data_IF_890194982168
#
_entry.id   IF_890194982168
#
_cell.length_a   1.000
_cell.length_b   1.000
_cell.length_c   1.000
_cell.angle_alpha   90.00
_cell.angle_beta   90.00
_cell.angle_gamma   90.00
#
_symmetry.space_group_name_H-M   'P 1'
#
loop_
_entity.id
_entity.type
_entity.pdbx_description
1 polymer ?
#
# COMPACT_ATOMS: atom_id res chain seq x y z
N UNK A 1 -11.81 13.00 33.12
CA UNK A 1 -10.17 13.27 33.13
C UNK A 1 -9.73 11.71 32.38
N UNK A 2 -9.31 12.38 31.26
CA UNK A 2 -8.82 11.55 29.85
C UNK A 2 -7.73 11.11 30.07
N UNK A 3 -7.04 10.06 30.19
CA UNK A 3 -5.86 9.68 30.49
C UNK A 3 -4.73 9.92 29.40
N UNK A 4 -3.72 10.71 30.11
CA UNK A 4 -2.56 11.01 29.33
C UNK A 4 -2.14 9.49 28.68
N UNK A 5 -1.95 9.06 27.33
CA UNK A 5 -1.11 8.03 26.86
C UNK A 5 0.12 8.41 27.49
N UNK A 6 0.69 7.23 27.90
CA UNK A 6 2.33 7.15 28.53
C UNK A 6 2.83 7.12 27.03
N UNK A 7 3.72 7.95 26.39
CA UNK A 7 4.44 7.87 25.22
C UNK A 7 5.67 6.56 25.52
N UNK A 8 5.31 5.52 24.91
CA UNK A 8 6.13 4.26 25.48
C UNK A 8 7.61 4.51 24.33
N UNK A 9 8.79 4.11 24.48
CA UNK A 9 9.72 3.86 23.48
C UNK A 9 9.25 3.42 22.17
N UNK A 10 8.68 2.37 22.21
CA UNK A 10 7.93 2.02 20.75
C UNK A 10 6.94 3.15 20.27
N UNK A 11 6.16 3.89 20.54
CA UNK A 11 5.48 4.78 20.11
C UNK A 11 6.40 6.22 19.61
N UNK A 12 7.39 6.37 20.16
CA UNK A 12 8.58 7.64 19.98
C UNK A 12 9.44 7.13 18.54
N UNK A 13 9.62 5.65 18.62
CA UNK A 13 10.19 4.67 17.34
C UNK A 13 9.39 4.69 16.33
N UNK A 14 8.44 4.04 16.25
CA UNK A 14 7.32 3.60 15.53
C UNK A 14 6.86 5.40 14.80
N UNK A 15 6.35 6.15 15.81
CA UNK A 15 5.62 7.17 15.45
C UNK A 15 6.93 8.23 14.43
N UNK A 16 7.77 8.23 15.28
CA UNK A 16 8.81 9.04 14.78
C UNK A 16 9.26 8.61 13.08
N UNK A 17 9.39 7.31 12.87
CA UNK A 17 9.35 6.94 11.40
C UNK A 17 9.20 7.16 10.09
N UNK A 18 7.85 7.49 10.05
CA UNK A 18 6.31 8.31 9.32
C UNK A 18 6.86 9.72 9.06
N UNK A 19 7.26 10.54 10.12
CA UNK A 19 7.64 11.51 10.29
C UNK A 19 9.11 11.92 9.46
N UNK A 20 10.06 11.47 9.96
CA UNK A 20 11.06 10.98 9.03
C UNK A 20 11.47 10.55 7.60
N UNK A 21 10.69 9.68 7.47
CA UNK A 21 10.03 9.76 6.15
C UNK A 21 9.94 10.81 5.08
N UNK A 22 9.01 11.38 5.95
CA UNK A 22 8.46 12.67 4.89
C UNK A 22 9.31 13.47 5.40
N UNK A 23 10.30 13.86 5.78
CA UNK A 23 11.09 14.63 5.75
C UNK A 23 12.18 14.36 4.81
N UNK A 24 12.64 13.09 4.87
CA UNK A 24 13.21 12.77 3.82
C UNK A 24 12.89 12.85 2.70
N UNK A 25 11.11 12.51 2.15
CA UNK A 25 11.30 13.26 1.19
C UNK A 25 10.61 14.25 0.41
N UNK A 26 11.04 15.30 1.16
CA UNK A 26 10.86 16.42 1.28
C UNK A 26 11.40 17.61 -0.07
N UNK A 27 12.45 16.84 -0.96
CA UNK A 27 13.06 16.59 -1.87
C UNK A 27 11.94 16.31 -2.97
N UNK A 28 11.42 16.97 -3.77
CA UNK A 28 10.33 16.33 -5.06
C UNK A 28 11.03 15.46 -5.88
N UNK A 29 12.60 14.96 -6.12
CA UNK A 29 12.84 13.97 -6.62
C UNK A 29 12.78 12.85 -6.02
N UNK A 30 12.86 12.81 -4.77
CA UNK A 30 13.44 11.61 -3.83
C UNK A 30 11.92 10.97 -3.45
N UNK A 31 10.80 11.90 -3.44
CA UNK A 31 9.64 11.52 -3.45
C UNK A 31 9.24 11.20 -4.90
N UNK A 32 9.21 11.96 -5.54
CA UNK A 32 8.70 11.19 -6.66
C UNK A 32 9.40 9.49 -7.42
N UNK A 33 10.69 9.53 -6.71
CA UNK A 33 11.37 8.03 -6.99
C UNK A 33 10.98 6.81 -5.77
N UNK A 34 10.59 7.47 -4.70
CA UNK A 34 9.55 6.62 -3.59
C UNK A 34 8.58 5.80 -4.12
N UNK A 35 7.62 7.10 -4.83
CA UNK A 35 6.12 7.03 -5.09
C UNK A 35 6.10 5.82 -6.41
N UNK A 36 7.62 5.99 -7.47
CA UNK A 36 7.30 5.00 -8.46
C UNK A 36 7.92 3.91 -8.16
N UNK A 37 9.10 3.45 -7.01
CA UNK A 37 9.28 2.56 -6.04
C UNK A 37 8.09 1.70 -5.60
N UNK A 38 7.46 2.43 -5.09
CA UNK A 38 6.11 1.98 -4.11
C UNK A 38 4.88 1.26 -5.30
N UNK A 39 4.37 2.08 -6.43
CA UNK A 39 3.88 1.61 -7.66
C UNK A 39 4.81 0.54 -8.35
N UNK A 40 5.64 0.14 -8.74
CA UNK A 40 6.47 -0.93 -9.47
C UNK A 40 6.64 -2.05 -8.60
N UNK A 41 6.67 -1.83 -7.10
CA UNK A 41 6.81 -2.51 -6.52
C UNK A 41 5.01 -3.88 -6.27
N UNK A 42 4.29 -2.78 -5.98
CA UNK A 42 2.62 -3.32 -5.58
C UNK A 42 2.65 -3.24 -7.31
N UNK A 43 2.64 -3.20 -8.64
CA UNK A 43 2.72 -4.08 -9.91
C UNK A 43 3.00 -5.25 -10.24
N UNK A 44 4.57 -5.48 -9.57
CA UNK A 44 5.32 -6.79 -9.50
C UNK A 44 3.93 -7.66 -8.48
N UNK A 45 3.87 -7.03 -7.15
CA UNK A 45 3.28 -7.93 -6.35
C UNK A 45 2.31 -8.57 -6.98
N UNK A 46 0.84 -7.59 -7.95
CA UNK A 46 -0.38 -8.12 -8.75
C UNK A 46 0.01 -8.82 -9.42
N UNK A 47 1.16 -8.59 -10.11
CA UNK A 47 1.33 -9.35 -11.49
C UNK A 47 1.69 -11.52 -11.21
N UNK A 48 2.76 -11.17 -9.73
CA UNK A 48 3.43 -12.31 -9.41
C UNK A 48 1.91 -13.00 -8.69
N UNK A 49 0.81 -12.32 -8.14
CA UNK A 49 -0.20 -12.85 -7.80
C UNK A 49 -1.30 -13.54 -8.77
N UNK A 50 -1.48 -13.06 -10.27
CA UNK A 50 -2.24 -12.94 -10.85
C UNK A 50 -1.44 -14.18 -11.67
N UNK A 51 0.08 -14.32 -11.73
CA UNK A 51 0.50 -15.71 -12.70
C UNK A 51 0.53 -16.71 -12.26
N UNK A 52 0.70 -16.87 -10.45
CA UNK A 52 0.72 -18.14 -9.46
C UNK A 52 -1.28 -18.61 -10.08
N UNK A 53 -1.97 -17.68 -10.10
CA UNK A 53 -3.82 -18.22 -9.61
C UNK A 53 -3.84 -18.79 -11.20
N UNK A 54 -2.97 -18.11 -12.36
CA UNK A 54 -3.47 -18.38 -13.66
C UNK A 54 -2.63 -19.58 -13.97
N UNK A 55 -1.22 -19.81 -13.42
CA UNK A 55 -0.51 -20.79 -13.86
C UNK A 55 -1.21 -22.47 -13.21
N UNK A 56 -1.57 -21.92 -11.63
CA UNK A 56 -2.33 -23.37 -10.64
C UNK A 56 -3.65 -23.57 -11.17
N UNK A 57 -4.66 -22.60 -12.22
CA UNK A 57 -5.98 -22.92 -12.67
C UNK A 57 -7.01 -23.59 -11.62
N UNK A 58 -6.56 -23.48 -10.32
CA UNK A 58 -7.65 -24.25 -9.33
C UNK A 58 -7.77 -23.33 -8.04
N UNK A 59 -7.07 -22.03 -7.52
CA UNK A 59 -7.24 -21.02 -6.59
C UNK A 59 -7.85 -20.26 -6.83
N UNK A 60 -9.10 -19.69 -8.00
CA UNK A 60 -10.11 -18.68 -8.14
C UNK A 60 -10.53 -18.24 -6.90
N UNK A 61 -11.08 -18.91 -6.01
CA UNK A 61 -11.76 -18.26 -4.76
C UNK A 61 -11.12 -17.58 -3.96
N UNK A 62 -9.87 -18.41 -3.41
CA UNK A 62 -9.06 -18.14 -2.43
C UNK A 62 -8.09 -17.22 -2.65
N UNK A 63 -7.90 -16.97 -3.83
CA UNK A 63 -7.12 -15.89 -4.52
C UNK A 63 -7.98 -14.44 -5.01
N UNK A 64 -9.02 -14.77 -4.82
CA UNK A 64 -10.05 -13.51 -5.05
C UNK A 64 -10.19 -12.82 -3.86
N UNK A 65 -10.47 -13.93 -2.59
CA UNK A 65 -10.66 -13.60 -1.15
C UNK A 65 -9.29 -12.87 -0.55
N UNK A 66 -7.76 -13.11 -0.75
CA UNK A 66 -7.03 -12.25 -0.79
C UNK A 66 -6.68 -11.72 -0.99
N UNK A 67 -7.10 -10.77 -2.59
CA UNK A 67 -6.81 -9.55 -3.25
C UNK A 67 -8.15 -9.21 -2.86
N UNK A 68 -9.41 -9.22 -2.26
CA UNK A 68 -10.54 -8.35 -1.95
C UNK A 68 -9.94 -7.93 -1.02
N UNK A 69 -9.83 -8.83 -0.07
CA UNK A 69 -9.59 -8.65 1.47
C UNK A 69 -8.14 -7.71 1.57
N UNK A 70 -6.97 -7.56 1.26
CA UNK A 70 -6.00 -6.92 1.06
C UNK A 70 -6.25 -5.16 0.28
N UNK A 71 -7.46 -5.56 -0.70
CA UNK A 71 -7.94 -4.17 -1.70
C UNK A 71 -8.27 -3.59 -0.26
N UNK A 72 -9.40 -3.67 0.35
CA UNK A 72 -10.58 -3.79 1.89
C UNK A 72 -9.43 -3.09 2.82
N UNK A 73 -8.42 -3.49 3.10
CA UNK A 73 -7.71 -3.61 3.95
C UNK A 73 -6.68 -2.20 3.53
N UNK A 74 -6.41 -1.97 2.42
CA UNK A 74 -5.79 -0.58 1.76
C UNK A 74 -6.70 0.39 2.00
N UNK A 75 -8.19 0.29 1.22
CA UNK A 75 -9.34 1.66 1.65
C UNK A 75 -9.16 1.68 3.13
N UNK A 76 -9.95 0.56 3.75
CA UNK A 76 -9.87 1.25 5.21
C UNK A 76 -9.14 2.13 5.73
N UNK A 77 -7.29 1.67 5.71
CA UNK A 77 -6.50 2.25 5.98
C UNK A 77 -6.66 3.47 5.28
N UNK A 78 -6.72 4.12 4.05
CA UNK A 78 -6.76 5.03 3.54
C UNK A 78 -7.49 6.21 4.38
N UNK A 79 -8.92 5.55 4.33
CA UNK A 79 -10.11 6.33 5.26
C UNK A 79 -9.98 6.38 6.88
N UNK A 80 -8.87 5.85 7.45
CA UNK A 80 -8.73 6.27 8.65
C UNK A 80 -7.39 7.17 8.51
N UNK A 81 -6.21 6.97 8.17
CA UNK A 81 -5.67 8.00 7.81
C UNK A 81 -6.00 9.53 7.29
N UNK A 82 -6.72 9.10 6.51
CA UNK A 82 -7.52 10.64 5.76
C UNK A 82 -7.26 11.79 7.01
N UNK A 83 -8.15 11.79 8.07
CA UNK A 83 -8.07 12.96 8.48
C UNK A 83 -6.66 13.46 9.52
N UNK A 84 -6.07 12.37 9.90
CA UNK A 84 -5.05 12.52 10.43
C UNK A 84 -3.86 13.24 9.42
N UNK A 85 -3.93 12.71 8.24
CA UNK A 85 -2.52 13.17 7.21
C UNK A 85 -3.44 13.43 5.97
N UNK A 86 -3.65 14.92 5.58
CA UNK A 86 -4.42 15.39 4.71
C UNK A 86 -3.20 15.77 3.74
N UNK A 87 -2.99 14.91 2.52
CA UNK A 87 -1.89 15.01 1.60
C UNK A 87 -0.88 14.28 2.01
N UNK A 88 -0.27 14.05 3.12
CA UNK A 88 0.69 13.76 3.14
C UNK A 88 1.30 12.25 2.63
N UNK A 89 2.75 12.07 2.54
CA UNK A 89 3.30 10.83 1.99
C UNK A 89 2.91 9.81 2.14
N UNK A 90 2.81 9.11 3.50
CA UNK A 90 2.09 8.22 3.58
C UNK A 90 0.89 7.34 2.57
N UNK A 91 -0.34 8.50 2.32
CA UNK A 91 -1.18 8.35 1.82
C UNK A 91 -1.28 8.32 0.20
N UNK A 92 0.28 9.13 -0.12
CA UNK A 92 0.49 8.98 -1.97
C UNK A 92 0.97 7.58 -1.93
N UNK A 93 1.35 6.79 -0.61
CA UNK A 93 2.42 5.63 -1.12
C UNK A 93 1.17 4.65 -1.19
N UNK A 94 0.39 5.10 -0.08
CA UNK A 94 -0.78 3.56 -0.20
C UNK A 94 -1.75 4.02 -1.30
N UNK A 95 -1.69 5.07 -1.86
CA UNK A 95 -2.41 5.41 -3.34
C UNK A 95 -1.72 4.68 -4.63
N UNK A 96 -0.67 5.00 -4.67
CA UNK A 96 0.49 4.52 -5.68
C UNK A 96 0.65 2.82 -5.44
N UNK A 97 0.82 2.22 -4.63
CA UNK A 97 0.73 1.14 -3.92
C UNK A 97 -0.72 -0.02 -4.08
N UNK A 98 -1.75 0.58 -4.00
CA UNK A 98 -2.76 0.16 -4.71
C UNK A 98 -3.33 0.33 -6.00
N UNK A 99 -2.14 1.32 -6.91
CA UNK A 99 -2.46 1.82 -8.16
C UNK A 99 -1.67 0.43 -8.98
N UNK A 100 -0.56 0.31 -8.52
CA UNK A 100 0.67 -0.83 -9.06
C UNK A 100 -0.16 -1.89 -8.78
N UNK A 101 -0.66 -2.61 -7.59
CA UNK A 101 -0.87 -3.71 -7.15
C UNK A 101 -2.14 -4.13 -8.27
N UNK A 102 -3.71 -2.73 -8.89
CA UNK A 102 -5.02 -3.31 -9.38
C UNK A 102 -4.33 -3.44 -10.71
N UNK A 103 -3.01 -2.80 -11.19
CA UNK A 103 -2.88 -2.63 -12.43
C UNK A 103 -2.43 -4.27 -13.03
N UNK A 104 -1.17 -4.53 -12.33
CA UNK A 104 -0.40 -5.92 -12.32
C UNK A 104 -1.37 -6.85 -12.91
N UNK A 105 -2.59 -6.97 -11.20
CA UNK A 105 -3.33 -7.72 -11.26
C UNK A 105 -4.20 -8.02 -12.53
N UNK A 106 -4.82 -7.04 -13.20
CA UNK A 106 -5.78 -6.57 -14.10
C UNK A 106 -5.05 -7.05 -15.70
N UNK A 107 -3.71 -6.21 -15.62
CA UNK A 107 -3.10 -6.87 -17.13
C UNK A 107 -2.79 -8.45 -17.21
N UNK A 108 -2.64 -9.04 -16.27
CA UNK A 108 -2.13 -10.48 -16.19
C UNK A 108 -3.33 -11.11 -16.48
N UNK A 109 -4.82 -10.69 -15.98
CA UNK A 109 -5.89 -11.41 -15.82
C UNK A 109 -6.36 -10.98 -17.61
N UNK A 110 -6.10 -9.96 -18.20
CA UNK A 110 -6.56 -9.25 -19.64
C UNK A 110 -5.28 -10.19 -20.05
N UNK A 111 -4.19 -10.85 -20.08
CA UNK A 111 -3.48 -11.75 -21.13
C UNK A 111 -3.83 -13.19 -21.19
N UNK A 112 -5.04 -13.46 -20.03
CA UNK A 112 -5.39 -14.97 -19.79
C UNK A 112 -6.63 -14.78 -21.14
N UNK A 113 -7.57 -13.73 -21.38
CA UNK A 113 -8.40 -13.62 -22.06
C UNK A 113 -8.14 -14.09 -23.52
#
# INVERSE_FOLDING_TARGET
>A
MAARLQSTRLQRNLGEWASRLEAWADNPWRRASLLAIVLMGGFFFGSSVASIAGATGQLDPIAALVTVALLELMVRLRRSWRPLNQGGLALQVLDMGRFGLLYGLLLEGFKLL
#
